data_IF_020601502265
#
_entry.id   IF_020601502265
#
_cell.length_a   1.000
_cell.length_b   1.000
_cell.length_c   1.000
_cell.angle_alpha   90.00
_cell.angle_beta   90.00
_cell.angle_gamma   90.00
#
_symmetry.space_group_name_H-M   'P 1'
#
loop_
_entity.id
_entity.type
_entity.pdbx_description
1 polymer ?
#
# COMPACT_ATOMS: atom_id res chain seq x y z
N UNK A 1 23.55 1.19 0.87
CA UNK A 1 22.74 2.43 0.15
C UNK A 1 23.49 3.70 -0.08
N UNK A 2 24.31 4.22 -1.13
CA UNK A 2 25.29 5.40 -1.44
C UNK A 2 24.27 6.11 -1.98
N UNK A 3 25.09 7.89 -2.49
CA UNK A 3 24.11 8.30 -2.92
C UNK A 3 24.03 8.14 -4.73
N UNK A 4 24.52 7.31 -5.64
CA UNK A 4 23.97 6.73 -6.54
C UNK A 4 22.74 6.36 -6.44
N UNK A 5 22.83 4.78 -5.52
CA UNK A 5 21.83 4.30 -5.08
C UNK A 5 20.61 5.00 -4.81
N UNK A 6 20.25 6.32 -4.17
CA UNK A 6 19.58 7.30 -3.61
C UNK A 6 18.94 7.72 -5.19
N UNK A 7 19.86 8.37 -5.79
CA UNK A 7 19.34 8.50 -6.99
C UNK A 7 18.66 8.29 -8.11
N UNK A 8 19.19 6.56 -8.44
CA UNK A 8 18.41 5.69 -8.96
C UNK A 8 16.82 5.32 -8.44
N UNK A 9 16.96 5.12 -6.87
CA UNK A 9 15.65 5.05 -6.70
C UNK A 9 14.68 6.44 -6.65
N UNK A 10 15.41 7.71 -6.90
CA UNK A 10 14.48 8.72 -7.41
C UNK A 10 14.18 8.39 -8.35
N UNK A 11 14.71 8.52 -9.45
CA UNK A 11 14.50 8.27 -10.60
C UNK A 11 13.31 7.37 -10.94
N UNK A 12 13.68 5.96 -10.93
CA UNK A 12 12.53 4.92 -10.70
C UNK A 12 11.24 4.97 -10.24
N UNK A 13 10.99 5.86 -8.60
CA UNK A 13 9.96 6.24 -8.35
C UNK A 13 9.58 7.07 -9.14
N UNK A 14 9.83 8.12 -9.84
CA UNK A 14 9.40 9.12 -10.43
C UNK A 14 8.72 8.39 -11.77
N UNK A 15 9.80 7.35 -12.60
CA UNK A 15 9.44 6.41 -14.07
C UNK A 15 9.93 5.48 -14.06
N UNK A 16 8.85 4.47 -13.54
CA UNK A 16 9.36 2.98 -13.62
C UNK A 16 9.31 2.43 -14.94
N UNK A 17 9.55 2.69 -15.82
CA UNK A 17 9.56 2.56 -17.19
C UNK A 17 10.84 2.62 -18.23
N UNK A 18 11.63 3.65 -17.18
CA UNK A 18 13.24 4.07 -17.82
C UNK A 18 14.06 2.98 -17.89
N UNK A 19 14.55 3.01 -19.17
CA UNK A 19 15.26 1.70 -20.07
C UNK A 19 16.73 1.62 -18.64
N UNK A 20 17.26 0.43 -18.71
CA UNK A 20 18.61 0.65 -17.72
C UNK A 20 19.84 2.00 -18.60
N UNK A 21 19.55 1.60 -19.74
CA UNK A 21 20.27 3.06 -20.71
C UNK A 21 19.97 4.22 -20.09
N UNK A 22 18.84 4.96 -20.40
CA UNK A 22 18.29 5.80 -19.80
C UNK A 22 18.40 6.72 -18.41
N UNK A 23 18.45 5.56 -17.81
CA UNK A 23 18.56 5.69 -15.75
C UNK A 23 20.00 5.96 -16.21
N UNK A 24 21.01 4.84 -16.38
CA UNK A 24 22.25 4.65 -15.90
C UNK A 24 22.56 6.43 -16.61
N UNK A 25 22.37 6.92 -17.71
CA UNK A 25 23.01 8.55 -18.41
C UNK A 25 22.51 9.07 -17.15
N UNK A 26 21.08 9.17 -16.48
CA UNK A 26 20.64 10.39 -15.58
C UNK A 26 21.26 10.00 -14.53
N UNK A 27 22.18 8.78 -13.86
CA UNK A 27 22.75 8.66 -12.69
C UNK A 27 24.20 8.80 -12.77
N UNK A 28 24.56 9.24 -14.17
CA UNK A 28 26.19 9.59 -13.87
C UNK A 28 26.47 8.13 -14.22
N UNK A 29 26.69 6.86 -14.57
CA UNK A 29 26.63 5.57 -14.63
C UNK A 29 26.81 5.02 -16.18
N UNK A 30 27.38 4.00 -16.55
CA UNK A 30 27.20 3.47 -17.48
C UNK A 30 26.52 2.32 -16.90
N UNK A 31 25.84 1.46 -18.43
CA UNK A 31 24.63 0.61 -18.09
C UNK A 31 25.04 -0.47 -17.44
N UNK A 32 25.95 -1.53 -17.46
CA UNK A 32 26.35 -2.44 -16.56
C UNK A 32 26.63 -2.09 -14.99
N UNK A 33 27.38 -1.20 -14.57
CA UNK A 33 26.95 -1.22 -13.08
C UNK A 33 25.89 -0.62 -12.56
N UNK A 34 25.46 0.39 -13.40
CA UNK A 34 23.68 0.78 -12.84
C UNK A 34 22.67 -0.48 -13.26
N UNK A 35 22.97 -1.48 -14.47
CA UNK A 35 22.49 -2.49 -14.08
C UNK A 35 22.34 -3.47 -12.42
N UNK A 36 23.67 -3.46 -12.32
CA UNK A 36 24.24 -4.11 -10.83
C UNK A 36 23.25 -3.70 -9.65
N UNK A 37 23.83 -2.21 -9.48
CA UNK A 37 22.69 -1.15 -8.83
C UNK A 37 21.60 -1.69 -8.34
N UNK A 38 20.72 -1.94 -9.89
CA UNK A 38 19.39 -2.09 -9.56
C UNK A 38 19.22 -3.72 -8.88
N UNK A 39 19.81 -4.79 -9.47
CA UNK A 39 19.83 -6.10 -9.55
C UNK A 39 19.95 -6.42 -7.56
N UNK A 40 20.99 -5.52 -7.31
CA UNK A 40 21.02 -5.04 -6.01
C UNK A 40 20.16 -4.68 -4.72
N UNK A 41 19.54 -3.89 -5.25
CA UNK A 41 18.27 -3.05 -4.63
C UNK A 41 16.93 -3.81 -4.65
N UNK A 42 16.83 -4.68 -5.76
CA UNK A 42 15.65 -5.13 -5.85
C UNK A 42 16.23 -6.80 -4.60
N UNK A 43 17.20 -7.69 -4.70
CA UNK A 43 17.52 -8.61 -4.19
C UNK A 43 17.88 -8.16 -2.47
N UNK A 44 17.94 -6.91 -2.17
CA UNK A 44 18.03 -6.62 -1.08
C UNK A 44 16.36 -6.17 -0.29
N UNK A 45 15.80 -6.02 -1.18
CA UNK A 45 13.94 -5.67 -1.00
C UNK A 45 13.65 -4.59 -0.92
N UNK A 46 14.44 -3.42 -1.21
CA UNK A 46 14.44 -2.10 -1.13
C UNK A 46 13.55 -1.67 -2.71
N UNK A 47 13.72 -2.31 -3.61
CA UNK A 47 12.66 -2.26 -4.46
C UNK A 47 12.06 -3.50 -4.23
N UNK A 48 10.52 -3.30 -3.95
CA UNK A 48 9.78 -4.30 -4.31
C UNK A 48 9.38 -5.04 -4.99
N UNK A 49 8.61 -4.21 -6.43
CA UNK A 49 8.39 -4.55 -7.37
C UNK A 49 8.32 -3.15 -8.08
N UNK A 50 8.12 -3.42 -9.17
CA UNK A 50 7.47 -2.29 -10.98
C UNK A 50 5.56 -2.69 -10.41
N UNK A 51 5.30 -1.31 -10.96
CA UNK A 51 4.04 -1.73 -11.20
C UNK A 51 3.55 -0.21 -11.40
N UNK A 52 1.74 -0.90 -12.43
CA UNK A 52 1.16 0.34 -13.18
C UNK A 52 0.56 1.49 -12.55
N UNK A 53 0.08 2.52 -11.84
CA UNK A 53 -0.60 2.87 -10.90
C UNK A 53 -2.33 3.17 -11.73
N UNK A 54 -3.03 2.98 -11.34
CA UNK A 54 -4.18 3.07 -12.09
C UNK A 54 -5.28 4.09 -10.84
N UNK A 55 -5.81 4.95 -11.84
CA UNK A 55 -7.05 5.44 -11.05
C UNK A 55 -8.14 5.11 -10.54
N UNK A 56 -8.42 4.49 -9.50
CA UNK A 56 -9.62 3.66 -9.10
C UNK A 56 -10.95 4.14 -9.86
N UNK A 57 -11.45 5.68 -9.80
CA UNK A 57 -12.51 5.97 -9.61
C UNK A 57 -12.79 5.35 -11.73
N UNK A 58 -11.55 5.52 -12.23
CA UNK A 58 -11.75 5.32 -13.57
C UNK A 58 -12.30 3.97 -14.51
N UNK A 59 -11.82 3.06 -13.49
CA UNK A 59 -12.30 1.49 -13.27
C UNK A 59 -13.64 1.58 -11.96
N UNK A 60 -14.29 2.41 -12.04
CA UNK A 60 -15.51 2.27 -11.41
C UNK A 60 -15.03 1.93 -9.92
N UNK A 61 -14.07 1.82 -9.07
CA UNK A 61 -13.75 1.92 -7.59
C UNK A 61 -13.35 3.89 -7.07
N UNK A 62 -15.00 4.32 -7.05
CA UNK A 62 -14.92 5.48 -6.51
C UNK A 62 -15.21 5.85 -4.78
N UNK A 63 -15.24 5.10 -3.99
CA UNK A 63 -15.29 5.16 -2.69
C UNK A 63 -14.65 4.56 -2.10
N UNK A 64 -13.63 5.46 -1.52
CA UNK A 64 -12.62 5.04 -0.46
C UNK A 64 -13.57 5.42 1.14
N UNK A 65 -13.01 3.90 2.13
CA UNK A 65 -13.76 4.08 3.40
C UNK A 65 -12.55 3.64 4.12
N UNK A 66 -12.13 4.77 5.37
CA UNK A 66 -11.25 4.52 6.53
C UNK A 66 -12.23 3.71 7.52
N UNK A 67 -11.55 2.70 7.62
CA UNK A 67 -12.24 1.92 8.66
C UNK A 67 -11.40 1.56 9.87
N UNK A 68 -11.74 2.08 11.41
CA UNK A 68 -11.17 2.05 12.50
C UNK A 68 -12.04 0.89 13.46
N UNK A 69 -10.93 0.20 13.67
CA UNK A 69 -11.48 -1.10 14.66
C UNK A 69 -10.75 -1.25 15.96
N UNK A 70 -11.67 -1.52 16.49
CA UNK A 70 -11.53 -1.95 18.05
C UNK A 70 -12.06 -3.08 18.19
N UNK A 71 -11.08 -3.86 19.20
CA UNK A 71 -11.01 -5.16 19.45
C UNK A 71 -10.78 -5.43 21.07
N UNK A 72 -11.68 -6.86 21.09
CA UNK A 72 -11.65 -6.81 22.76
C UNK A 72 -10.58 -8.16 23.34
N UNK A 73 -10.18 -8.36 21.73
CA UNK A 73 -8.66 -9.79 21.97
C UNK A 73 -7.93 -9.12 21.42
N UNK A 74 -6.91 -9.55 22.06
CA UNK A 74 -5.70 -8.83 21.60
C UNK A 74 -4.33 -9.93 21.55
N UNK A 75 -5.24 -11.26 21.60
CA UNK A 75 -4.63 -12.83 21.15
C UNK A 75 -3.60 -12.89 19.75
N UNK A 76 -2.46 -13.51 19.60
CA UNK A 76 -2.14 -13.71 18.48
C UNK A 76 -2.90 -14.45 17.61
N UNK A 77 -3.33 -15.48 18.41
CA UNK A 77 -4.25 -16.52 17.45
C UNK A 77 -5.32 -15.58 16.88
N UNK A 78 -6.19 -14.95 17.32
CA UNK A 78 -7.23 -13.51 16.82
C UNK A 78 -6.35 -12.56 15.69
N UNK A 79 -5.11 -12.04 15.74
CA UNK A 79 -4.97 -11.45 14.98
C UNK A 79 -4.36 -11.95 13.61
N UNK A 80 -3.74 -13.62 13.84
CA UNK A 80 -3.45 -14.20 12.40
C UNK A 80 -4.87 -14.34 11.78
N UNK A 81 -5.96 -15.14 12.52
CA UNK A 81 -7.25 -15.21 12.06
C UNK A 81 -7.60 -14.46 11.11
N UNK A 82 -7.45 -12.82 11.53
CA UNK A 82 -8.46 -11.61 11.08
C UNK A 82 -7.31 -11.02 10.41
N UNK A 83 -6.26 -11.01 10.63
CA UNK A 83 -5.18 -10.95 9.12
C UNK A 83 -5.58 -11.55 7.92
N UNK A 84 -5.58 -12.87 8.24
CA UNK A 84 -6.13 -13.70 7.04
C UNK A 84 -7.23 -13.84 6.40
N UNK A 85 -7.91 -13.29 6.93
CA UNK A 85 -9.55 -13.03 6.82
C UNK A 85 -9.30 -11.70 5.55
N UNK A 86 -8.92 -10.66 6.66
CA UNK A 86 -8.52 -9.57 5.68
C UNK A 86 -7.69 -9.56 4.72
N UNK A 87 -6.72 -9.88 4.32
CA UNK A 87 -5.63 -10.12 3.81
C UNK A 87 -6.55 -11.06 1.68
N UNK A 88 -7.60 -11.36 2.48
CA UNK A 88 -7.96 -12.37 1.37
C UNK A 88 -9.45 -11.15 0.70
N UNK A 89 -9.41 -10.57 1.16
CA UNK A 89 -10.33 -9.10 0.93
C UNK A 89 -9.89 -8.20 -0.37
N UNK A 90 -10.56 -8.60 -1.35
CA UNK A 90 -9.78 -7.98 -2.74
C UNK A 90 -9.92 -5.92 -2.34
N UNK A 91 -11.11 -5.84 -1.88
CA UNK A 91 -11.20 -4.40 -1.64
C UNK A 91 -10.50 -3.92 -0.72
N UNK A 92 -9.77 -4.63 0.10
CA UNK A 92 -8.87 -4.20 1.10
C UNK A 92 -7.47 -3.26 0.82
N UNK A 93 -6.88 -2.31 0.74
CA UNK A 93 -5.75 -2.10 0.27
C UNK A 93 -5.19 -2.00 0.83
N UNK A 94 -5.50 -1.64 2.79
CA UNK A 94 -4.44 -1.50 3.50
C UNK A 94 -4.86 -1.94 4.79
N UNK A 95 -4.24 -2.47 5.59
CA UNK A 95 -4.12 -2.62 6.99
C UNK A 95 -2.91 -2.47 8.09
N UNK A 96 -3.57 -1.07 8.70
CA UNK A 96 -2.58 -1.33 9.49
C UNK A 96 -3.16 -1.43 11.16
N UNK A 97 -1.92 -2.27 12.21
CA UNK A 97 -1.85 -2.65 13.08
C UNK A 97 -1.82 -0.82 14.06
N UNK A 98 -2.61 -0.26 14.93
CA UNK A 98 -2.40 1.42 15.52
C UNK A 98 -1.50 0.64 16.98
N UNK A 99 -1.44 1.96 17.71
CA UNK A 99 -1.16 2.18 18.92
C UNK A 99 -1.95 2.91 19.12
N UNK A 100 -2.71 3.13 20.51
CA UNK A 100 -3.91 4.49 21.00
C UNK A 100 -5.44 3.61 21.29
N UNK A 101 -5.93 4.53 20.95
CA UNK A 101 -7.64 4.07 21.24
C UNK A 101 -8.34 3.11 20.21
N UNK A 102 -7.41 2.77 18.84
CA UNK A 102 -8.27 2.22 17.58
C UNK A 102 -7.01 0.79 17.20
N UNK A 103 -7.37 -0.05 17.67
CA UNK A 103 -6.50 -1.18 17.09
C UNK A 103 -5.82 -1.66 15.93
N UNK A 104 -6.95 -1.45 15.08
CA UNK A 104 -6.42 -1.97 13.34
C UNK A 104 -6.92 -0.31 12.85
N UNK A 105 -6.07 -0.10 11.62
CA UNK A 105 -7.01 0.72 10.37
C UNK A 105 -6.98 -0.06 9.08
N UNK A 106 -8.37 -0.02 8.47
CA UNK A 106 -7.99 -0.25 6.93
C UNK A 106 -8.50 0.64 6.31
N UNK A 107 -7.62 1.00 4.64
CA UNK A 107 -8.08 1.41 3.82
C UNK A 107 -9.04 0.36 2.67
N UNK A 108 -10.11 0.68 2.77
CA UNK A 108 -11.26 -0.09 1.67
C UNK A 108 -11.46 0.84 0.45
N UNK A 109 -11.56 0.53 -0.78
CA UNK A 109 -11.90 1.00 -1.52
C UNK A 109 -12.93 -0.05 -2.80
N UNK A 110 -14.02 0.42 -2.90
CA UNK A 110 -15.14 -0.34 -3.55
C UNK A 110 -15.99 0.56 -4.07
N UNK A 111 -16.80 0.28 -5.60
CA UNK A 111 -17.89 0.87 -6.12
C UNK A 111 -18.75 1.98 -5.72
N UNK A 112 -19.24 1.60 -4.76
CA UNK A 112 -20.22 2.28 -4.05
C UNK A 112 -21.06 1.83 -2.54
N UNK A 113 -21.96 2.54 -2.19
CA UNK A 113 -22.21 1.97 -0.78
C UNK A 113 -22.94 0.28 -0.64
N UNK A 114 -23.30 0.37 -1.33
CA UNK A 114 -24.09 -1.16 -1.31
C UNK A 114 -22.72 -2.53 -1.61
N UNK A 115 -21.31 -2.02 -2.37
CA UNK A 115 -20.47 -2.85 -2.10
C UNK A 115 -19.72 -2.60 -0.64
N UNK A 116 -19.63 -1.64 -0.03
CA UNK A 116 -19.43 -1.60 0.89
C UNK A 116 -20.24 -1.77 2.26
N UNK A 117 -21.51 -2.09 2.02
CA UNK A 117 -21.98 -2.55 3.06
C UNK A 117 -22.07 -3.83 2.84
N UNK A 118 -21.86 -5.11 1.91
CA UNK A 118 -21.55 -6.17 1.60
C UNK A 118 -19.98 -6.42 2.23
N UNK A 119 -18.95 -5.72 1.97
CA UNK A 119 -18.17 -5.94 2.98
C UNK A 119 -18.09 -5.59 4.45
N UNK A 120 -18.60 -4.91 4.57
CA UNK A 120 -19.26 -4.44 6.36
C UNK A 120 -19.53 -5.81 7.02
N UNK A 121 -20.64 -6.46 6.14
CA UNK A 121 -21.97 -7.96 6.46
C UNK A 121 -19.91 -9.01 6.77
N UNK A 122 -19.37 -9.02 5.73
CA UNK A 122 -18.42 -10.29 5.93
C UNK A 122 -17.07 -9.57 6.64
N UNK A 123 -17.06 -8.92 7.33
CA UNK A 123 -15.96 -8.28 8.04
C UNK A 123 -16.49 -8.19 9.80
N UNK A 124 -17.78 -8.04 10.49
CA UNK A 124 -18.68 -8.09 11.35
C UNK A 124 -19.00 -9.90 11.85
N UNK A 125 -18.65 -10.25 10.36
CA UNK A 125 -19.02 -12.09 10.36
C UNK A 125 -17.56 -12.62 11.00
N UNK A 126 -16.58 -12.13 10.42
CA UNK A 126 -15.60 -12.96 10.28
C UNK A 126 -14.89 -13.15 11.67
N UNK A 127 -15.14 -12.39 12.53
CA UNK A 127 -14.43 -12.12 13.88
C UNK A 127 -15.68 -11.15 15.20
N UNK A 128 -15.13 -11.38 16.22
CA UNK A 128 -15.49 -10.67 17.01
C UNK A 128 -14.90 -9.28 17.34
N UNK A 129 -15.75 -8.26 16.84
CA UNK A 129 -15.23 -7.22 16.72
C UNK A 129 -16.23 -5.90 18.22
N UNK A 130 -15.56 -5.44 18.81
CA UNK A 130 -15.48 -4.83 20.20
C UNK A 130 -16.82 -3.61 19.59
N UNK A 131 -16.04 -2.82 18.35
CA UNK A 131 -16.33 -1.43 17.55
C UNK A 131 -15.75 -1.54 16.16
N UNK A 132 -16.58 -1.22 15.53
CA UNK A 132 -16.28 -0.41 13.97
C UNK A 132 -16.86 0.60 13.54
N UNK A 133 -15.93 1.35 13.30
CA UNK A 133 -16.54 2.64 12.96
C UNK A 133 -15.64 3.37 11.20
N UNK A 134 -16.85 3.24 10.34
CA UNK A 134 -16.52 3.45 8.96
C UNK A 134 -16.44 5.01 8.82
N UNK A 135 -15.21 5.48 8.01
CA UNK A 135 -15.38 7.01 7.79
C UNK A 135 -15.09 7.01 6.42
N UNK A 136 -16.20 7.64 5.56
CA UNK A 136 -15.77 8.04 3.81
C UNK A 136 -15.44 9.03 3.55
N UNK A 137 -14.34 8.67 2.99
CA UNK A 137 -13.57 9.91 2.60
C UNK A 137 -14.38 10.86 1.29
N UNK A 138 -14.65 11.98 1.64
CA UNK A 138 -15.23 12.88 0.37
C UNK A 138 -14.56 13.38 -0.80
N UNK A 139 -13.08 13.51 -0.76
CA UNK A 139 -12.03 13.61 -1.31
C UNK A 139 -10.54 13.07 -1.47
N UNK A 140 -9.75 12.98 -2.22
CA UNK A 140 -8.20 12.44 -2.23
C UNK A 140 -7.43 13.51 -2.37
N UNK A 141 -7.31 14.15 -1.48
CA UNK A 141 -6.30 15.73 -1.78
C UNK A 141 -4.71 15.41 -2.29
N UNK A 142 -4.58 14.34 -1.58
CA UNK A 142 -2.92 14.04 -1.93
C UNK A 142 -2.69 12.24 -2.38
N UNK A 143 -1.99 11.69 -2.83
CA UNK A 143 -1.74 10.57 -3.18
C UNK A 143 -0.45 10.21 -3.96
N UNK A 144 0.72 10.44 -2.82
CA UNK A 144 1.83 10.21 -3.57
C UNK A 144 2.29 8.77 -3.23
N UNK A 145 2.95 8.13 -4.32
CA UNK A 145 3.67 6.75 -4.01
C UNK A 145 5.31 6.95 -3.93
N UNK A 146 5.90 7.85 -4.22
CA UNK A 146 7.37 8.13 -4.44
C UNK A 146 7.71 8.49 -2.69
N UNK A 147 8.40 8.32 -2.29
CA UNK A 147 8.73 8.32 -0.68
C UNK A 147 10.26 9.10 -1.04
N UNK A 148 9.77 10.34 -0.21
CA UNK A 148 11.35 10.99 -0.23
C UNK A 148 12.82 10.28 0.06
N UNK A 149 13.71 9.82 -0.67
CA UNK A 149 14.47 9.10 0.03
C UNK A 149 15.63 9.93 0.43
N UNK A 150 16.08 9.22 2.08
CA UNK A 150 17.07 10.32 3.05
C UNK A 150 18.06 10.44 2.63
N UNK A 151 18.99 11.79 2.90
CA UNK A 151 20.51 11.53 2.41
C UNK A 151 21.19 10.68 2.86
#
# INVERSE_FOLDING_TARGET
MDAIDRKILTELQANADLSVQELANRVGLSQTPCWKRIQKLEHDGIILKRVALVAPEKIGLGLTVLVSIETGDHSLEWLTKFAEFITAQPEVMEMYRMAGDTDYILRVTVADMAAYDAFYKRLITAAPLKNVTSRFAMERIKAETAYPVPA
#
